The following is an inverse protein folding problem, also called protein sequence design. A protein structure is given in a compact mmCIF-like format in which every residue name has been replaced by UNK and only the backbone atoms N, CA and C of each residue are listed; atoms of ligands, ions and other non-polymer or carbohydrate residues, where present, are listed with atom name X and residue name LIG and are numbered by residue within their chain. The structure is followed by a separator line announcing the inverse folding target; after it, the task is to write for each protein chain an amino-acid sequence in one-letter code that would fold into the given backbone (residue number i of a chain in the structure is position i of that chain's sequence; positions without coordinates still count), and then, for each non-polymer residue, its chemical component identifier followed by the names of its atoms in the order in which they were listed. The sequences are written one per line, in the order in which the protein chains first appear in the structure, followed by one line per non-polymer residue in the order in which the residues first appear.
data_IF_174860274757
#
_entry.id   IF_174860274757
#
_cell.length_a   1.000
_cell.length_b   1.000
_cell.length_c   1.000
_cell.angle_alpha   90.00
_cell.angle_beta   90.00
_cell.angle_gamma   90.00
#
_symmetry.space_group_name_H-M   'P 1'
#
loop_
_entity.id
_entity.type
_entity.pdbx_description
1 polymer ?
#
# COMPACT_ATOMS: atom_id res chain seq x y z
N UNK A 1 -9.54 -5.32 64.38
CA UNK A 1 -9.81 -6.66 63.35
C UNK A 1 -10.89 -6.87 63.07
N UNK A 2 -12.47 -7.47 63.63
CA UNK A 2 -13.39 -7.56 63.44
C UNK A 2 -13.88 -7.24 62.20
N UNK A 3 -13.71 -5.59 62.09
CA UNK A 3 -14.78 -4.73 61.26
C UNK A 3 -13.97 -5.04 59.90
N UNK A 4 -12.47 -5.35 60.00
CA UNK A 4 -11.74 -5.18 58.76
C UNK A 4 -12.00 -6.85 57.91
N UNK A 5 -11.76 -7.96 58.70
CA UNK A 5 -12.29 -9.19 58.49
C UNK A 5 -13.92 -8.99 57.35
N UNK A 6 -14.75 -8.51 58.41
CA UNK A 6 -16.09 -8.67 57.84
C UNK A 6 -16.12 -7.78 56.60
N UNK A 7 -15.42 -6.64 56.29
CA UNK A 7 -15.34 -5.26 55.34
C UNK A 7 -14.64 -5.99 54.30
N UNK A 8 -13.60 -6.85 54.27
CA UNK A 8 -12.38 -7.25 53.75
C UNK A 8 -12.57 -8.01 52.43
N UNK A 9 -14.14 -8.97 52.28
CA UNK A 9 -14.42 -9.26 51.23
C UNK A 9 -15.39 -8.70 50.52
N UNK A 10 -16.05 -7.84 50.78
CA UNK A 10 -16.63 -6.77 50.33
C UNK A 10 -15.80 -6.06 49.32
N UNK A 11 -14.57 -5.49 49.92
CA UNK A 11 -13.58 -4.12 49.66
C UNK A 11 -12.94 -4.88 48.14
N UNK A 12 -12.69 -6.56 48.11
CA UNK A 12 -12.25 -7.20 47.06
C UNK A 12 -12.97 -7.40 46.36
N UNK A 13 -14.50 -7.69 46.72
CA UNK A 13 -15.63 -7.39 45.41
C UNK A 13 -15.06 -6.22 44.81
N UNK A 14 -15.60 -5.45 45.49
CA UNK A 14 -15.22 -4.05 44.96
C UNK A 14 -14.05 -3.64 43.83
N UNK A 15 -13.24 -3.80 44.67
CA UNK A 15 -11.52 -4.08 44.16
C UNK A 15 -11.85 -4.65 42.62
N UNK A 16 -12.19 -5.56 42.40
CA UNK A 16 -12.22 -6.84 40.94
C UNK A 16 -13.10 -6.34 40.36
N UNK A 17 -14.04 -5.56 40.85
CA UNK A 17 -14.99 -4.86 39.71
C UNK A 17 -14.82 -3.16 39.40
N UNK A 18 -13.68 -2.81 40.02
CA UNK A 18 -13.14 -1.35 39.38
C UNK A 18 -13.02 -0.67 38.71
N UNK A 19 -12.65 -1.08 37.68
CA UNK A 19 -12.53 -1.26 36.36
C UNK A 19 -14.07 -1.69 35.18
N UNK A 20 -15.14 -1.98 35.88
CA UNK A 20 -16.34 -2.20 35.30
C UNK A 20 -15.63 -3.59 34.76
N UNK A 21 -16.97 -4.17 34.38
CA UNK A 21 -17.28 -5.54 34.50
C UNK A 21 -16.17 -6.14 32.59
N UNK A 22 -16.01 -5.02 31.72
CA UNK A 22 -14.97 -5.34 30.71
C UNK A 22 -13.60 -5.55 31.10
N UNK A 23 -13.08 -4.62 32.34
CA UNK A 23 -11.78 -4.15 33.07
C UNK A 23 -11.67 -5.67 33.96
N UNK A 24 -12.66 -5.94 34.64
CA UNK A 24 -12.80 -7.12 35.22
C UNK A 24 -12.07 -8.62 33.93
N UNK A 25 -13.26 -9.05 33.00
CA UNK A 25 -12.74 -9.67 32.15
C UNK A 25 -11.39 -9.82 31.73
N UNK A 26 -11.31 -8.40 31.21
CA UNK A 26 -9.59 -8.65 30.64
C UNK A 26 -8.72 -8.92 31.85
N UNK A 27 -9.03 -8.23 32.96
CA UNK A 27 -8.08 -9.23 33.86
C UNK A 27 -7.69 -10.30 34.59
N UNK A 28 -9.15 -10.79 34.07
CA UNK A 28 -9.31 -12.39 34.13
C UNK A 28 -8.81 -13.51 33.25
N UNK A 29 -9.10 -12.86 31.85
CA UNK A 29 -7.72 -13.70 30.50
C UNK A 29 -6.15 -13.18 30.89
N UNK A 30 -6.26 -11.89 31.19
CA UNK A 30 -4.50 -11.55 31.65
C UNK A 30 -4.32 -12.65 32.16
N UNK A 31 -4.61 -12.71 33.76
CA UNK A 31 -4.23 -13.97 34.52
C UNK A 31 -4.44 -15.32 34.29
N UNK A 32 -5.14 -15.87 33.33
CA UNK A 32 -4.97 -16.72 32.54
C UNK A 32 -3.69 -17.36 31.51
N UNK A 33 -3.77 -16.07 31.26
CA UNK A 33 -2.50 -16.22 30.16
C UNK A 33 -1.13 -16.40 31.00
N UNK A 34 -1.15 -15.40 32.28
CA UNK A 34 0.30 -15.76 33.07
C UNK A 34 0.27 -16.99 33.65
N UNK A 35 -1.05 -17.60 34.18
CA UNK A 35 -0.77 -18.81 34.32
C UNK A 35 0.03 -19.53 33.38
N UNK A 36 -0.54 -20.28 32.13
CA UNK A 36 0.19 -20.69 31.13
C UNK A 36 1.38 -20.68 30.94
N UNK A 37 2.08 -19.05 31.12
CA UNK A 37 3.27 -18.58 30.33
C UNK A 37 3.92 -19.47 31.74
N UNK A 38 3.65 -18.96 32.99
CA UNK A 38 4.31 -19.02 34.08
C UNK A 38 4.95 -20.66 34.56
N UNK A 39 3.79 -21.67 33.59
CA UNK A 39 3.78 -22.75 33.63
C UNK A 39 5.01 -23.14 32.36
N UNK A 40 4.66 -23.04 31.04
CA UNK A 40 4.98 -23.32 29.79
C UNK A 40 6.64 -22.64 30.03
N UNK A 41 7.25 -21.32 30.59
CA UNK A 41 8.19 -20.85 30.66
C UNK A 41 9.37 -22.16 31.56
N UNK A 42 8.98 -22.84 32.10
CA UNK A 42 10.14 -23.55 32.81
C UNK A 42 9.87 -24.90 32.56
N UNK A 43 9.51 -25.52 31.51
CA UNK A 43 9.70 -25.87 29.87
C UNK A 43 10.60 -25.62 29.18
N UNK A 44 10.79 -24.53 28.80
CA UNK A 44 11.39 -24.15 27.44
C UNK A 44 13.02 -24.81 27.50
N UNK A 45 13.59 -24.45 28.42
CA UNK A 45 15.39 -24.64 29.06
C UNK A 45 15.77 -26.09 28.71
N UNK A 46 15.96 -26.50 27.59
CA UNK A 46 16.52 -27.92 27.68
C UNK A 46 15.52 -29.14 27.54
N UNK A 47 15.84 -29.93 27.44
CA UNK A 47 15.30 -31.41 27.41
C UNK A 47 14.15 -31.88 28.75
N UNK A 48 13.18 -32.23 28.68
CA UNK A 48 12.24 -32.45 29.42
C UNK A 48 12.70 -32.95 31.16
N UNK A 49 13.72 -33.73 31.37
CA UNK A 49 14.21 -34.47 32.50
C UNK A 49 15.04 -32.99 33.20
N UNK A 50 16.06 -32.32 32.33
CA UNK A 50 16.54 -31.15 32.48
C UNK A 50 15.62 -30.57 33.65
N UNK A 51 14.50 -30.03 32.66
CA UNK A 51 13.46 -28.19 33.57
C UNK A 51 12.81 -29.15 34.78
N UNK A 52 12.31 -30.65 34.50
CA UNK A 52 11.79 -31.98 35.75
C UNK A 52 12.80 -30.99 37.04
N UNK A 53 14.47 -31.34 36.61
CA UNK A 53 15.42 -31.16 37.80
C UNK A 53 15.20 -29.96 38.33
N UNK A 54 15.00 -29.38 37.34
CA UNK A 54 15.69 -27.42 37.87
C UNK A 54 14.26 -27.03 38.55
N UNK A 55 13.23 -27.37 38.31
CA UNK A 55 11.73 -27.49 38.92
C UNK A 55 11.61 -27.61 39.91
N UNK A 56 12.61 -29.39 40.27
CA UNK A 56 12.45 -29.65 41.78
C UNK A 56 13.58 -29.06 42.47
N UNK A 57 14.74 -28.79 42.04
CA UNK A 57 15.62 -28.18 42.91
C UNK A 57 15.36 -26.38 43.02
N UNK A 58 14.32 -25.70 42.57
CA UNK A 58 13.42 -24.45 42.63
C UNK A 58 12.61 -24.44 44.24
N UNK A 59 11.77 -25.79 43.96
CA UNK A 59 10.75 -26.20 44.79
C UNK A 59 10.60 -27.51 45.66
N UNK A 60 12.17 -27.19 46.64
CA UNK A 60 12.60 -28.70 47.42
C UNK A 60 11.49 -28.31 48.68
N UNK A 61 10.72 -27.42 48.88
CA UNK A 61 10.05 -27.35 50.14
C UNK A 61 8.45 -27.80 49.97
N UNK A 62 8.18 -27.42 48.43
CA UNK A 62 6.92 -28.00 47.84
C UNK A 62 6.64 -28.76 46.75
N UNK A 63 7.00 -30.33 46.99
CA UNK A 63 6.58 -30.95 46.13
C UNK A 63 5.56 -31.22 45.13
N UNK A 64 4.42 -30.71 45.92
CA UNK A 64 2.92 -30.87 45.38
C UNK A 64 3.24 -29.61 43.90
N UNK A 65 3.95 -28.31 44.63
CA UNK A 65 3.88 -27.58 42.91
C UNK A 65 4.45 -27.99 41.66
N UNK A 66 5.55 -29.03 42.49
CA UNK A 66 6.35 -29.43 41.34
C UNK A 66 5.27 -30.63 40.48
N UNK A 67 4.36 -31.17 40.91
CA UNK A 67 3.66 -31.95 40.60
C UNK A 67 2.35 -31.42 39.86
N UNK A 68 2.15 -30.30 40.06
CA UNK A 68 1.09 -29.38 39.20
C UNK A 68 1.67 -29.06 38.43
N UNK A 69 3.41 -28.49 38.11
CA UNK A 69 3.34 -27.84 36.98
C UNK A 69 3.54 -29.27 35.99
N UNK A 70 4.09 -29.75 36.18
CA UNK A 70 4.48 -31.57 35.59
C UNK A 70 2.66 -31.82 34.78
N UNK A 71 1.58 -31.96 35.53
CA UNK A 71 0.43 -32.21 35.18
C UNK A 71 -0.01 -31.06 34.64
N UNK A 72 -0.11 -30.01 34.54
CA UNK A 72 -0.48 -29.12 33.61
C UNK A 72 0.21 -29.19 32.31
N UNK A 73 1.89 -29.20 32.00
CA UNK A 73 2.28 -29.40 30.96
C UNK A 73 1.70 -30.71 30.31
N UNK A 74 1.47 -31.87 30.85
CA UNK A 74 1.26 -33.29 29.95
C UNK A 74 -0.14 -32.91 29.22
N UNK A 75 -0.83 -31.70 29.61
CA UNK A 75 -2.15 -31.39 28.29
C UNK A 75 -1.54 -30.16 27.71
N UNK A 76 -0.72 -29.76 27.64
CA UNK A 76 -0.43 -28.70 26.22
C UNK A 76 -0.98 -28.32 25.41
N UNK A 77 -0.91 -29.50 24.62
CA UNK A 77 -1.75 -29.34 23.41
C UNK A 77 -3.38 -28.44 23.14
N UNK A 78 -4.00 -29.09 24.37
CA UNK A 78 -5.14 -28.43 24.90
C UNK A 78 -5.34 -27.58 25.25
N UNK A 79 -4.16 -26.72 26.58
CA UNK A 79 -4.12 -25.59 26.62
C UNK A 79 -3.78 -24.72 25.90
N UNK A 80 -3.33 -25.18 24.11
CA UNK A 80 -2.68 -24.31 23.20
C UNK A 80 -3.63 -23.68 22.49
N UNK A 81 -4.91 -24.58 22.50
CA UNK A 81 -6.27 -24.55 21.76
C UNK A 81 -6.51 -23.40 22.26
N UNK A 82 -6.90 -23.72 23.85
CA UNK A 82 -7.92 -22.40 24.39
C UNK A 82 -7.07 -21.34 24.68
N UNK A 83 -6.01 -21.24 24.99
CA UNK A 83 -4.82 -20.11 24.82
C UNK A 83 -5.04 -19.49 23.30
N UNK A 84 -4.73 -19.50 22.17
CA UNK A 84 -5.24 -18.82 20.77
C UNK A 84 -6.57 -18.46 20.88
N UNK A 85 -7.62 -19.23 21.34
CA UNK A 85 -9.05 -18.82 21.18
C UNK A 85 -9.52 -17.62 22.39
N UNK A 86 -8.41 -17.63 23.33
CA UNK A 86 -8.95 -16.64 24.40
C UNK A 86 -7.98 -15.46 23.58
N UNK A 87 -6.74 -15.45 23.16
CA UNK A 87 -5.71 -14.17 22.33
C UNK A 87 -6.93 -13.79 21.40
N UNK A 88 -7.47 -14.51 20.25
CA UNK A 88 -8.60 -14.37 19.57
C UNK A 88 -9.41 -13.19 19.54
N UNK A 89 -10.49 -13.91 21.00
CA UNK A 89 -11.45 -13.04 21.52
C UNK A 89 -10.95 -11.63 22.43
N UNK A 90 -10.03 -11.60 22.91
CA UNK A 90 -9.22 -10.05 23.55
C UNK A 90 -9.20 -8.92 22.06
N UNK A 91 -8.71 -10.01 21.21
CA UNK A 91 -7.61 -9.18 20.48
C UNK A 91 -8.70 -8.74 19.21
N UNK A 92 -9.74 -9.40 19.39
CA UNK A 92 -10.70 -9.40 17.94
C UNK A 92 -11.38 -7.70 18.13
N UNK A 93 -11.04 -7.32 19.07
CA UNK A 93 -13.14 -6.26 19.34
C UNK A 93 -12.17 -4.87 19.62
N UNK A 94 -10.74 -4.81 20.14
CA UNK A 94 -10.35 -3.33 20.66
C UNK A 94 -8.49 -3.22 19.82
N UNK A 95 -8.64 -1.99 18.99
CA UNK A 95 -7.16 -1.69 18.84
C UNK A 95 -6.30 -1.17 19.86
N UNK A 96 -7.18 -1.17 20.60
CA UNK A 96 -5.95 -0.47 21.70
C UNK A 96 -5.82 -1.47 23.15
N UNK A 97 -4.89 -2.50 22.49
CA UNK A 97 -4.09 -3.29 23.55
C UNK A 97 -3.30 -2.17 24.82
N UNK A 98 -3.98 -2.96 26.53
CA UNK A 98 -2.97 -2.08 27.14
C UNK A 98 -1.49 -2.90 26.92
N UNK A 99 -0.76 -1.72 27.78
CA UNK A 99 0.93 -1.82 27.72
C UNK A 99 0.86 -3.71 28.77
N UNK A 100 0.15 -3.68 29.78
CA UNK A 100 0.23 -4.67 30.08
C UNK A 100 -0.09 -6.46 29.69
N UNK A 101 -0.95 -6.50 28.59
CA UNK A 101 -1.08 -7.19 27.75
C UNK A 101 -0.15 -7.48 26.88
N UNK A 102 0.50 -6.60 25.74
CA UNK A 102 1.71 -6.21 24.98
C UNK A 102 2.77 -7.11 25.81
N UNK A 103 3.15 -6.51 26.86
CA UNK A 103 4.49 -7.45 27.63
C UNK A 103 3.23 -8.76 28.07
N UNK A 104 3.05 -9.01 28.23
CA UNK A 104 2.19 -10.45 27.83
C UNK A 104 2.51 -11.64 26.88
N UNK A 105 1.29 -10.24 25.76
CA UNK A 105 1.90 -10.97 24.63
C UNK A 105 3.53 -11.17 24.30
N UNK A 106 3.91 -10.53 24.63
CA UNK A 106 5.52 -10.34 24.13
C UNK A 106 6.26 -11.59 25.14
N UNK A 107 6.19 -11.50 26.15
CA UNK A 107 6.53 -13.05 26.56
C UNK A 107 6.06 -14.24 26.00
N UNK A 108 4.55 -14.33 25.46
CA UNK A 108 4.15 -15.61 24.57
C UNK A 108 4.94 -15.65 23.37
N UNK A 109 5.27 -14.34 22.73
CA UNK A 109 6.26 -14.85 21.59
C UNK A 109 8.03 -15.53 21.76
N UNK A 110 8.44 -15.79 23.02
CA UNK A 110 9.83 -15.94 23.53
C UNK A 110 9.49 -17.53 23.73
N UNK A 111 8.62 -18.29 23.76
CA UNK A 111 8.29 -19.51 23.52
C UNK A 111 8.33 -20.37 22.49
N UNK A 112 9.86 -21.01 22.31
CA UNK A 112 10.57 -21.26 21.61
C UNK A 112 10.19 -23.12 21.24
N UNK A 113 9.34 -23.98 21.83
CA UNK A 113 9.36 -25.09 21.79
C UNK A 113 7.97 -25.29 20.64
N UNK A 114 8.01 -26.42 19.81
CA UNK A 114 7.71 -26.74 18.58
C UNK A 114 6.34 -27.07 19.22
N UNK A 115 5.57 -27.37 20.26
CA UNK A 115 4.80 -27.67 21.21
C UNK A 115 3.89 -26.45 20.95
N UNK A 116 4.71 -25.38 21.47
CA UNK A 116 4.23 -24.15 21.82
C UNK A 116 4.29 -22.96 20.28
N UNK A 117 4.59 -23.57 19.27
CA UNK A 117 4.63 -23.01 17.89
C UNK A 117 3.72 -21.89 17.66
N UNK A 118 2.59 -22.77 17.79
CA UNK A 118 1.14 -22.15 17.13
C UNK A 118 0.39 -20.91 18.32
N UNK A 119 0.74 -20.65 19.20
CA UNK A 119 0.47 -19.75 20.29
C UNK A 119 1.36 -18.53 20.58
N UNK A 120 2.74 -18.88 20.00
CA UNK A 120 3.58 -17.84 20.13
C UNK A 120 3.78 -17.11 18.91
N UNK A 121 3.12 -17.77 17.68
CA UNK A 121 2.86 -17.33 16.17
C UNK A 121 1.40 -16.37 16.44
N UNK A 122 0.71 -17.13 16.74
CA UNK A 122 -0.34 -16.53 17.42
C UNK A 122 -0.34 -14.79 18.18
N UNK A 123 0.35 -15.11 19.32
CA UNK A 123 0.71 -13.78 20.05
C UNK A 123 1.35 -12.61 18.76
N UNK A 124 2.73 -13.17 18.00
CA UNK A 124 3.20 -12.39 17.21
C UNK A 124 2.43 -11.83 16.35
N UNK A 125 1.24 -12.97 15.84
CA UNK A 125 0.47 -12.13 14.85
C UNK A 125 -0.29 -10.76 15.58
N UNK A 126 -1.11 -10.96 16.35
CA UNK A 126 -1.75 -9.92 17.17
C UNK A 126 -0.69 -8.51 17.39
N UNK A 127 0.34 -9.02 17.98
CA UNK A 127 1.57 -7.65 18.35
C UNK A 127 1.54 -6.48 16.90
N UNK A 128 1.79 -7.62 15.78
CA UNK A 128 1.62 -7.41 14.35
C UNK A 128 0.61 -5.94 14.16
N UNK A 129 -0.27 -6.81 14.39
CA UNK A 129 -2.11 -6.59 13.82
C UNK A 129 -1.99 -5.23 14.58
N UNK A 130 -2.02 -5.02 16.15
CA UNK A 130 -1.83 -3.68 17.29
C UNK A 130 -1.05 -2.75 17.05
N UNK A 131 0.12 -2.81 16.30
CA UNK A 131 1.07 -1.87 15.35
C UNK A 131 0.49 -1.23 14.43
N UNK A 132 -0.40 -2.15 13.85
CA UNK A 132 -1.50 -2.29 12.32
C UNK A 132 -2.37 -0.85 12.39
N UNK A 133 -2.45 0.76 12.00
CA UNK A 133 -3.32 1.77 12.16
C UNK A 133 -4.80 0.58 11.71
N UNK A 134 -5.73 1.17 12.60
CA UNK A 134 -7.13 0.74 11.79
C UNK A 134 -7.45 1.37 10.62
N UNK A 135 -8.53 1.15 9.32
CA UNK A 135 -8.78 1.50 8.52
C UNK A 135 -9.28 2.77 8.46
N UNK A 136 -9.63 3.10 9.38
CA UNK A 136 -10.86 4.83 9.95
C UNK A 136 -9.42 5.63 10.57
N UNK A 137 -8.36 5.30 10.81
CA UNK A 137 -7.48 5.95 11.79
C UNK A 137 -6.16 5.89 10.72
N UNK A 138 -6.11 5.32 9.26
CA UNK A 138 -5.36 5.46 7.98
C UNK A 138 -6.28 6.34 7.33
N UNK A 139 -7.54 6.04 7.15
CA UNK A 139 -8.37 7.27 6.42
C UNK A 139 -8.01 9.07 7.09
N UNK A 140 -8.32 9.10 8.28
CA UNK A 140 -8.06 10.51 8.57
C UNK A 140 -6.57 10.80 8.83
N UNK A 141 -5.62 9.94 8.77
CA UNK A 141 -4.34 10.02 8.60
C UNK A 141 -4.21 10.62 7.35
N UNK A 142 -4.69 9.87 6.12
CA UNK A 142 -3.73 10.31 4.82
C UNK A 142 -5.02 11.40 3.98
N UNK A 143 -6.36 11.75 4.96
CA UNK A 143 -6.86 12.49 4.75
C UNK A 143 -6.35 13.88 5.14
N UNK A 144 -5.53 14.03 6.48
CA UNK A 144 -5.07 15.32 7.28
C UNK A 144 -3.55 15.67 6.16
N UNK A 145 -3.19 14.42 5.93
CA UNK A 145 -2.00 14.89 4.81
C UNK A 145 -2.53 15.38 3.77
N UNK A 146 -3.61 15.23 2.74
CA UNK A 146 -4.14 15.63 1.52
C UNK A 146 -4.11 17.26 1.87
N UNK A 147 -5.21 17.22 3.06
CA UNK A 147 -5.62 18.55 3.54
C UNK A 147 -5.16 19.58 4.02
N UNK A 148 -3.51 18.93 4.61
CA UNK A 148 -2.42 19.55 4.84
C UNK A 148 -1.38 20.03 3.21
N UNK A 149 -2.13 19.21 2.33
CA UNK A 149 -1.14 19.87 1.35
C UNK A 149 -1.82 20.20 0.09
N UNK A 150 -3.21 20.77 0.32
CA UNK A 150 -4.04 22.03 0.28
C UNK A 150 -3.55 23.45 0.14
N UNK A 151 -2.97 24.35 -0.05
CA UNK A 151 -2.61 25.69 -0.15
C UNK A 151 -3.90 26.76 0.45
N UNK A 152 -4.03 27.01 1.21
CA UNK A 152 -4.84 28.33 2.09
C UNK A 152 -6.23 28.50 0.76
N UNK A 153 -5.57 28.98 -0.32
CA UNK A 153 -6.46 29.31 -1.37
C UNK A 153 -6.91 28.27 -2.86
N UNK A 154 -6.82 26.99 -1.65
CA UNK A 154 -7.35 25.81 -2.53
C UNK A 154 -7.26 25.79 -4.10
N UNK A 155 -5.95 26.51 -4.35
CA UNK A 155 -5.69 26.05 -6.30
C UNK A 155 -4.50 26.17 -6.68
N UNK A 156 -3.66 25.29 -5.56
CA UNK A 156 -2.50 24.25 -6.07
C UNK A 156 -2.35 22.99 -4.68
N UNK A 157 -1.68 22.43 -4.70
CA UNK A 157 -1.17 21.51 -3.89
C UNK A 157 0.53 21.24 -4.20
N UNK A 158 1.25 20.98 -2.44
CA UNK A 158 2.54 20.37 -2.93
C UNK A 158 2.75 19.52 -2.96
N UNK A 159 3.65 18.69 -3.70
CA UNK A 159 3.71 17.28 -3.99
C UNK A 159 4.90 16.88 -2.80
N UNK A 160 5.90 18.02 -2.53
CA UNK A 160 6.67 17.65 -0.90
C UNK A 160 6.05 17.31 0.07
N UNK A 161 4.74 17.41 0.33
CA UNK A 161 4.00 17.06 1.35
C UNK A 161 3.47 15.79 1.46
N UNK A 162 3.38 15.17 -0.14
CA UNK A 162 2.42 14.02 -0.38
C UNK A 162 3.74 13.12 -1.19
N UNK A 163 5.27 13.32 -1.26
CA UNK A 163 6.08 12.70 -1.30
C UNK A 163 5.94 11.12 -0.24
N UNK A 164 5.82 11.70 1.13
CA UNK A 164 5.76 10.36 1.57
C UNK A 164 4.20 9.60 1.70
N UNK A 165 3.49 10.13 1.15
CA UNK A 165 2.40 8.66 0.66
C UNK A 165 2.59 8.42 -0.18
N UNK A 166 3.82 8.47 -1.53
CA UNK A 166 3.99 8.04 -2.95
C UNK A 166 4.91 6.82 -1.99
N UNK A 167 6.34 7.43 -1.31
CA UNK A 167 7.11 6.36 -1.22
C UNK A 167 6.75 5.57 0.34
N UNK A 168 5.53 5.53 0.50
CA UNK A 168 5.18 5.33 1.60
C UNK A 168 5.25 3.28 1.98
N UNK A 169 5.54 2.98 2.64
CA UNK A 169 6.10 1.20 2.64
C UNK A 169 4.48 0.71 2.63
N UNK A 170 3.84 1.04 3.56
CA UNK A 170 2.28 0.86 4.04
C UNK A 170 1.64 0.59 2.70
N UNK A 171 0.53 0.25 2.40
CA UNK A 171 -0.19 -0.36 1.78
C UNK A 171 -1.21 0.67 1.44
N UNK A 172 -1.52 1.61 0.91
CA UNK A 172 -2.41 2.81 0.59
C UNK A 172 -3.62 2.35 0.01
N UNK A 173 -3.06 1.70 -1.30
CA UNK A 173 -4.13 1.38 -2.23
C UNK A 173 -5.74 0.79 -1.50
N UNK A 174 -5.86 0.38 -0.49
CA UNK A 174 -7.11 0.20 -0.01
C UNK A 174 -8.22 1.48 0.84
N UNK A 175 -7.34 2.72 1.09
CA UNK A 175 -8.04 3.31 1.34
C UNK A 175 -7.87 5.21 0.41
N UNK A 176 -6.84 5.02 -0.16
CA UNK A 176 -6.86 6.24 -1.20
C UNK A 176 -8.12 6.10 -2.44
N UNK A 177 -8.38 5.13 -2.45
CA UNK A 177 -9.70 4.90 -3.78
C UNK A 177 -10.73 5.89 -3.51
N UNK A 178 -11.12 5.79 -2.20
CA UNK A 178 -12.01 6.64 -1.72
C UNK A 178 -12.00 8.40 -1.95
N UNK A 179 -10.71 8.48 -2.00
CA UNK A 179 -10.50 10.02 -1.79
C UNK A 179 -10.75 11.01 -3.44
N UNK A 180 -10.50 9.39 -3.95
CA UNK A 180 -10.58 10.20 -6.15
C UNK A 180 -12.33 10.39 -5.87
N UNK A 181 -13.17 10.51 -4.89
CA UNK A 181 -14.94 10.75 -4.76
C UNK A 181 -15.26 11.78 -3.93
N UNK A 182 -14.23 12.45 -3.15
CA UNK A 182 -14.10 13.42 -2.31
C UNK A 182 -14.64 14.88 -2.94
N UNK A 183 -15.40 15.12 -1.66
CA UNK A 183 -16.14 16.94 -1.90
C UNK A 183 -15.29 17.85 -2.81
N UNK A 184 -13.62 17.54 -2.13
CA UNK A 184 -13.40 18.97 -1.97
C UNK A 184 -12.52 18.29 -3.63
N UNK A 185 -12.51 18.97 -4.77
CA UNK A 185 -11.98 18.93 -6.35
C UNK A 185 -10.78 19.05 -6.10
N UNK A 186 -9.49 20.03 -4.87
CA UNK A 186 -8.36 19.58 -4.68
C UNK A 186 -7.30 18.46 -4.74
N UNK A 187 -8.24 17.80 -3.47
CA UNK A 187 -8.21 16.18 -2.77
C UNK A 187 -8.40 15.34 -4.19
N UNK A 188 -9.58 15.39 -4.71
CA UNK A 188 -9.93 14.78 -6.22
C UNK A 188 -8.63 14.45 -6.94
N UNK A 189 -7.89 15.49 -7.18
CA UNK A 189 -6.82 15.65 -8.39
C UNK A 189 -5.31 15.22 -7.68
N UNK A 190 -5.42 15.27 -6.39
CA UNK A 190 -4.37 15.44 -5.38
C UNK A 190 -4.31 13.76 -5.43
N UNK A 191 -5.31 13.31 -4.91
CA UNK A 191 -5.56 11.49 -4.94
C UNK A 191 -5.46 10.92 -5.86
N UNK A 192 -6.06 10.97 -7.26
CA UNK A 192 -5.70 11.01 -8.87
C UNK A 192 -3.86 10.90 -9.05
N UNK A 193 -3.52 11.53 -8.78
CA UNK A 193 -1.85 12.23 -8.91
C UNK A 193 -1.52 10.95 -8.11
N UNK A 194 -1.56 11.16 -6.50
CA UNK A 194 -0.60 10.21 -6.10
C UNK A 194 -0.62 8.78 -6.11
N UNK A 195 -2.00 8.37 -6.80
CA UNK A 195 -1.97 6.95 -7.42
C UNK A 195 -1.22 6.63 -8.24
N UNK A 196 -1.26 7.71 -9.36
CA UNK A 196 -0.35 7.93 -10.58
C UNK A 196 0.80 7.25 -10.60
N UNK A 197 1.84 8.21 -9.39
CA UNK A 197 3.24 8.27 -8.64
C UNK A 197 3.45 7.06 -8.15
N UNK A 198 2.59 6.45 -7.66
CA UNK A 198 3.17 5.14 -6.72
C UNK A 198 2.51 3.80 -7.65
N UNK A 199 1.45 4.03 -8.31
CA UNK A 199 1.15 2.82 -9.46
C UNK A 199 2.98 2.75 -10.55
N UNK A 200 2.94 4.23 -10.90
CA UNK A 200 4.50 3.76 -11.45
C UNK A 200 5.64 4.29 -11.11
N UNK A 201 5.72 3.97 -9.50
CA UNK A 201 7.01 4.01 -8.77
C UNK A 201 8.07 3.65 -9.92
N UNK A 202 8.22 2.48 -10.65
CA UNK A 202 9.18 2.03 -11.32
C UNK A 202 9.78 2.56 -12.53
N UNK A 203 8.44 3.52 -13.11
CA UNK A 203 8.76 4.25 -14.26
C UNK A 203 9.45 5.87 -14.46
N UNK A 204 9.87 5.96 -14.69
CA UNK A 204 9.93 7.75 -14.78
C UNK A 204 9.07 8.24 -15.23
N UNK A 205 8.53 8.94 -14.23
CA UNK A 205 7.31 9.75 -14.82
C UNK A 205 8.19 11.23 -15.04
N UNK A 206 7.57 11.34 -16.63
CA UNK A 206 7.92 12.82 -17.31
C UNK A 206 7.21 13.91 -17.31
N UNK A 207 6.15 13.89 -16.87
CA UNK A 207 4.83 15.28 -16.73
C UNK A 207 3.84 14.10 -16.66
N UNK A 208 3.08 15.31 -15.37
CA UNK A 208 2.18 14.94 -14.94
C UNK A 208 1.23 16.49 -14.78
N UNK A 209 0.15 15.86 -15.94
CA UNK A 209 -0.72 17.49 -16.00
C UNK A 209 -2.19 16.78 -15.31
N UNK A 210 -2.56 17.98 -15.14
CA UNK A 210 -4.22 18.24 -14.52
C UNK A 210 -5.60 18.71 -15.66
N UNK A 211 -6.30 17.77 -16.02
CA UNK A 211 -7.17 18.42 -16.81
C UNK A 211 -8.62 18.22 -16.45
N UNK A 212 -9.31 19.09 -16.46
CA UNK A 212 -11.45 19.35 -15.59
C UNK A 212 -11.40 19.18 -17.24
N UNK A 213 -12.51 18.64 -17.34
CA UNK A 213 -13.67 18.26 -18.50
C UNK A 213 -14.40 19.19 -18.24
N UNK A 214 -15.66 19.27 -18.96
CA UNK A 214 -17.26 20.42 -19.26
C UNK A 214 -18.04 19.62 -17.44
N UNK A 215 -17.42 18.47 -17.47
CA UNK A 215 -18.44 17.80 -16.21
C UNK A 215 -17.94 18.34 -14.84
N UNK A 216 -16.69 19.08 -14.61
CA UNK A 216 -16.12 18.92 -13.81
C UNK A 216 -15.50 17.74 -13.28
N UNK A 217 -14.97 16.69 -13.63
CA UNK A 217 -14.52 15.15 -14.21
C UNK A 217 -13.09 15.75 -14.06
N UNK A 218 -12.21 15.08 -13.19
CA UNK A 218 -10.55 15.42 -12.74
C UNK A 218 -10.02 14.12 -14.10
N UNK A 219 -9.30 14.84 -14.75
CA UNK A 219 -8.30 13.58 -15.61
C UNK A 219 -6.86 14.08 -15.56
N UNK A 220 -6.35 12.88 -14.84
CA UNK A 220 -4.70 13.15 -14.90
C UNK A 220 -3.81 12.67 -16.30
N UNK A 221 -3.40 13.36 -16.94
CA UNK A 221 -2.79 13.06 -17.90
C UNK A 221 -1.04 12.45 -17.22
N UNK A 222 -0.39 11.58 -17.77
CA UNK A 222 0.82 11.48 -17.52
C UNK A 222 1.64 10.68 -18.60
N UNK A 223 3.18 11.25 -18.77
CA UNK A 223 3.46 10.87 -19.52
C UNK A 223 4.85 10.11 -18.65
N UNK A 224 5.35 8.77 -19.08
CA UNK A 224 6.46 7.50 -18.28
C UNK A 224 7.22 7.38 -19.60
N UNK A 225 8.10 6.99 -19.17
CA UNK A 225 9.51 5.74 -20.04
C UNK A 225 9.29 4.98 -19.22
N UNK A 226 9.61 3.33 -19.86
CA UNK A 226 10.02 2.33 -19.30
C UNK A 226 10.93 2.09 -18.73
N UNK A 227 11.70 1.27 -17.87
CA UNK A 227 12.79 1.41 -17.19
C UNK A 227 13.78 1.16 -18.43
N UNK A 228 14.98 1.60 -17.69
CA UNK A 228 16.69 1.02 -18.64
C UNK A 228 16.71 -0.30 -18.54
N UNK A 229 16.07 -1.47 -17.98
CA UNK A 229 16.17 -3.50 -18.45
C UNK A 229 14.71 -3.62 -19.33
N UNK A 230 14.13 -2.69 -19.53
CA UNK A 230 12.55 -3.09 -20.62
C UNK A 230 13.06 -3.59 -21.92
N UNK A 231 12.93 -4.56 -22.51
CA UNK A 231 13.70 -5.09 -23.82
C UNK A 231 13.14 -3.72 -25.15
N UNK A 232 12.04 -2.88 -25.08
CA UNK A 232 11.68 -2.29 -25.63
C UNK A 232 12.43 -0.75 -25.52
N UNK A 233 13.27 -0.78 -24.58
CA UNK A 233 14.25 0.37 -24.46
C UNK A 233 15.90 0.29 -25.03
N UNK A 234 16.10 -1.36 -24.99
CA UNK A 234 17.62 -1.84 -25.18
C UNK A 234 17.52 -1.74 -26.90
N UNK A 235 16.82 -1.49 -27.97
CA UNK A 235 16.60 -1.99 -29.03
C UNK A 235 16.97 -0.31 -29.86
N UNK A 236 17.43 0.58 -29.13
CA UNK A 236 17.53 2.06 -30.04
C UNK A 236 19.27 2.28 -29.78
N UNK A 237 19.68 2.38 -30.60
CA UNK A 237 21.11 2.35 -30.81
C UNK A 237 21.67 4.14 -30.41
N UNK A 238 20.51 5.11 -30.74
CA UNK A 238 20.89 6.56 -30.62
C UNK A 238 20.83 7.19 -29.69
N UNK A 239 20.46 6.64 -28.49
CA UNK A 239 19.97 7.48 -27.12
C UNK A 239 20.90 6.94 -26.48
N UNK A 240 22.56 6.40 -26.41
CA UNK A 240 23.61 6.04 -25.89
C UNK A 240 24.15 6.78 -25.94
N UNK A 241 24.22 8.21 -26.91
CA UNK A 241 24.88 9.05 -26.74
C UNK A 241 24.70 10.32 -25.90
N UNK A 242 23.36 10.37 -25.81
CA UNK A 242 22.56 11.34 -24.66
C UNK A 242 22.84 11.19 -23.41
N UNK A 243 22.74 9.89 -22.97
CA UNK A 243 22.99 9.73 -21.84
C UNK A 243 24.05 10.10 -20.58
N UNK A 244 25.03 10.90 -21.19
CA UNK A 244 25.98 11.35 -20.63
C UNK A 244 26.14 12.77 -19.66
N UNK A 245 24.92 13.55 -20.13
CA UNK A 245 24.44 15.05 -19.49
C UNK A 245 23.44 15.35 -18.54
N UNK A 246 23.05 13.99 -17.29
CA UNK A 246 22.58 14.26 -16.77
C UNK A 246 22.32 14.23 -15.07
N UNK A 247 24.17 13.71 -15.21
CA UNK A 247 24.76 13.50 -14.27
C UNK A 247 25.53 15.04 -13.24
N UNK A 248 25.15 16.21 -13.74
CA UNK A 248 26.16 17.50 -12.96
C UNK A 248 25.48 18.04 -11.62
N UNK A 249 25.33 16.76 -10.62
CA UNK A 249 25.07 17.31 -9.49
C UNK A 249 25.99 16.35 -8.23
N UNK A 250 26.89 16.67 -8.87
CA UNK A 250 28.29 16.04 -7.98
C UNK A 250 29.29 16.65 -8.31
N UNK A 251 29.77 17.91 -7.36
CA UNK A 251 31.12 18.21 -7.52
C UNK A 251 32.54 17.12 -7.53
N UNK A 252 32.94 17.31 -8.94
CA UNK A 252 34.40 17.45 -8.54
C UNK A 252 35.73 18.16 -9.38
N UNK A 253 36.49 18.75 -9.37
CA UNK A 253 37.80 19.45 -10.11
C UNK A 253 38.65 19.00 -10.77
N UNK A 254 38.73 19.01 -12.26
CA UNK A 254 39.92 19.13 -13.18
C UNK A 254 40.23 18.37 -14.84
N UNK A 255 40.61 19.25 -15.46
CA UNK A 255 41.00 18.36 -16.85
C UNK A 255 40.52 19.13 -17.84
N UNK A 256 40.53 20.38 -18.49
CA UNK A 256 40.77 20.55 -19.86
C UNK A 256 40.11 20.05 -20.84
N UNK A 257 39.06 20.86 -21.73
CA UNK A 257 38.71 20.67 -22.99
C UNK A 257 37.21 21.46 -23.18
N UNK A 258 37.61 22.60 -24.11
CA UNK A 258 37.04 23.49 -24.35
C UNK A 258 35.46 22.70 -25.20
N UNK A 259 34.32 23.18 -24.32
CA UNK A 259 33.29 22.62 -25.56
C UNK A 259 32.27 24.08 -25.27
N UNK A 260 31.59 24.36 -26.78
CA UNK A 260 30.78 25.33 -26.82
C UNK A 260 29.67 25.71 -25.91
N UNK A 261 29.40 26.51 -24.87
CA UNK A 261 27.75 26.50 -24.25
C UNK A 261 26.80 27.03 -24.80
N UNK A 262 25.83 26.57 -25.69
CA UNK A 262 24.96 26.40 -26.27
C UNK A 262 23.56 26.99 -25.29
N UNK A 263 22.92 27.79 -24.99
CA UNK A 263 22.04 27.68 -24.15
C UNK A 263 21.04 27.23 -24.38
N UNK A 264 20.66 26.96 -22.78
CA UNK A 264 19.31 26.07 -22.52
C UNK A 264 17.95 26.84 -23.12
N UNK A 265 17.56 27.84 -23.30
CA UNK A 265 16.31 28.63 -23.42
C UNK A 265 15.91 28.71 -25.13
N UNK A 266 16.60 27.83 -26.17
CA UNK A 266 16.62 28.48 -27.49
C UNK A 266 16.36 27.21 -28.27
N UNK A 267 16.05 25.93 -27.24
CA UNK A 267 16.26 24.26 -27.87
C UNK A 267 14.58 23.84 -27.48
N UNK A 268 13.99 24.95 -26.30
CA UNK A 268 12.36 24.42 -26.50
C UNK A 268 11.06 24.73 -27.32
N UNK A 269 11.85 25.11 -28.42
CA UNK A 269 11.25 26.02 -29.58
C UNK A 269 10.46 24.23 -30.33
N UNK A 270 11.14 23.25 -30.62
CA UNK A 270 10.66 22.53 -31.34
C UNK A 270 10.70 21.03 -30.61
N UNK A 271 8.97 20.82 -30.87
CA UNK A 271 7.99 20.17 -30.01
C UNK A 271 7.95 19.18 -31.34
N UNK A 272 9.67 18.73 -31.61
CA UNK A 272 9.57 16.99 -32.90
C UNK A 272 10.50 16.34 -32.38
N UNK A 273 10.35 15.87 -31.32
CA UNK A 273 11.29 14.56 -30.30
C UNK A 273 10.54 14.20 -29.67
N UNK A 274 9.75 13.32 -29.61
CA UNK A 274 9.11 12.76 -28.31
C UNK A 274 10.28 10.85 -28.50
N UNK A 275 11.00 11.09 -27.44
CA UNK A 275 11.83 10.00 -27.57
C UNK A 275 11.44 8.25 -27.75
N UNK A 276 11.86 7.91 -28.32
CA UNK A 276 10.88 6.23 -28.71
C UNK A 276 10.80 5.39 -27.94
N UNK A 277 10.28 5.72 -26.74
CA UNK A 277 9.58 4.80 -25.49
C UNK A 277 8.78 5.75 -24.39
N UNK A 278 8.40 6.68 -24.95
CA UNK A 278 7.10 7.90 -23.92
C UNK A 278 5.73 7.03 -24.45
N UNK A 279 5.48 6.96 -23.28
CA UNK A 279 4.07 6.78 -23.38
C UNK A 279 3.25 7.39 -22.60
N UNK A 280 2.19 7.73 -23.30
CA UNK A 280 1.06 8.45 -22.26
C UNK A 280 0.13 7.31 -21.76
N UNK A 281 -0.49 7.69 -20.36
CA UNK A 281 -1.72 7.64 -19.47
C UNK A 281 -2.43 8.84 -19.56
N UNK A 282 -3.80 8.06 -19.03
CA UNK A 282 -4.94 8.99 -18.59
C UNK A 282 -5.31 8.29 -16.93
N UNK A 283 -5.58 8.46 -15.99
CA UNK A 283 -6.44 8.67 -15.23
C UNK A 283 -7.51 8.87 -14.91
N UNK A 284 -8.91 8.42 -14.89
CA UNK A 284 -10.48 9.19 -14.68
C UNK A 284 -11.13 8.38 -13.40
N UNK A 285 -11.75 9.21 -12.81
CA UNK A 285 -12.92 8.59 -11.72
C UNK A 285 -14.33 9.43 -11.69
N UNK A 286 -14.73 8.14 -11.87
CA UNK A 286 -16.27 8.30 -11.64
C UNK A 286 -16.85 7.29 -10.84
N UNK A 287 -18.45 8.28 -10.83
CA UNK A 287 -19.02 7.73 -9.44
C UNK A 287 -19.89 6.31 -9.60
N UNK A 288 -20.04 6.01 -11.17
CA UNK A 288 -20.94 5.26 -11.93
C UNK A 288 -20.27 4.70 -13.15
N UNK A 289 -21.12 3.85 -13.55
CA UNK A 289 -19.81 2.99 -15.23
C UNK A 289 -20.54 4.07 -16.37
N UNK A 290 -21.98 4.04 -15.84
CA UNK A 290 -23.09 4.81 -16.88
C UNK A 290 -22.35 6.28 -17.30
N UNK A 291 -21.68 7.16 -16.31
CA UNK A 291 -21.04 8.48 -16.16
C UNK A 291 -19.69 8.32 -17.32
N UNK A 292 -19.23 7.41 -16.92
CA UNK A 292 -17.93 7.15 -17.54
C UNK A 292 -18.51 7.06 -19.15
N UNK A 293 -19.26 5.99 -19.55
CA UNK A 293 -19.43 5.58 -20.82
C UNK A 293 -20.59 7.10 -21.52
N UNK A 294 -20.87 7.76 -20.98
CA UNK A 294 -21.47 9.16 -21.55
C UNK A 294 -20.05 10.54 -22.16
N UNK A 295 -19.05 10.20 -21.32
CA UNK A 295 -17.98 11.13 -20.96
C UNK A 295 -16.82 10.80 -21.74
N UNK A 296 -17.15 9.25 -22.38
CA UNK A 296 -15.83 8.37 -22.96
C UNK A 296 -15.55 8.63 -24.16
N UNK A 297 -16.12 9.99 -25.07
CA UNK A 297 -15.36 10.54 -26.33
C UNK A 297 -14.73 11.19 -25.80
N UNK A 298 -14.62 12.07 -24.55
CA UNK A 298 -14.36 13.66 -24.42
C UNK A 298 -12.61 13.05 -23.27
N UNK A 299 -13.02 11.71 -22.97
CA UNK A 299 -12.06 10.98 -22.30
C UNK A 299 -11.18 10.26 -23.17
N UNK A 300 -11.29 10.48 -24.77
CA UNK A 300 -10.85 9.42 -25.82
C UNK A 300 -10.07 10.87 -26.54
N UNK A 301 -10.61 12.42 -26.05
CA UNK A 301 -9.95 13.38 -26.80
C UNK A 301 -8.24 14.11 -25.68
N UNK A 302 -8.56 13.44 -24.84
CA UNK A 302 -7.63 13.76 -23.99
C UNK A 302 -6.18 13.19 -25.32
N UNK A 303 -6.80 12.06 -25.85
CA UNK A 303 -4.97 11.08 -26.06
C UNK A 303 -4.65 11.64 -27.39
N UNK A 304 -5.85 12.17 -28.44
CA UNK A 304 -5.87 13.33 -29.57
C UNK A 304 -4.60 14.27 -29.68
N UNK A 305 -4.34 14.73 -28.31
CA UNK A 305 -3.25 15.79 -28.36
C UNK A 305 -1.67 15.22 -27.97
N UNK A 306 -1.61 13.89 -28.99
CA UNK A 306 -0.50 13.45 -29.31
C UNK A 306 -0.30 14.19 -30.43
N UNK A 307 1.22 14.46 -30.48
CA UNK A 307 1.52 15.66 -31.66
C UNK A 307 1.30 15.00 -32.90
N UNK A 308 1.16 15.98 -34.20
CA UNK A 308 0.53 14.92 -35.13
C UNK A 308 2.37 14.27 -35.74
N UNK A 309 2.18 13.09 -36.69
CA UNK A 309 3.15 12.17 -37.02
C UNK A 309 4.61 13.34 -37.10
N UNK A 310 5.38 13.33 -37.24
CA UNK A 310 6.41 14.02 -37.61
C UNK A 310 6.39 14.22 -39.07
N UNK A 311 6.51 15.35 -39.81
CA UNK A 311 6.86 15.54 -40.95
C UNK A 311 7.95 14.49 -41.47
N UNK A 312 7.82 13.68 -42.32
CA UNK A 312 8.74 13.15 -43.26
C UNK A 312 9.38 13.60 -43.87
N UNK A 313 10.55 14.07 -43.82
CA UNK A 313 11.80 14.56 -44.90
C UNK A 313 11.70 14.03 -46.14
N UNK A 314 11.47 14.28 -47.69
CA UNK A 314 11.72 13.74 -48.36
C UNK A 314 12.81 13.59 -48.99
N UNK A 315 13.69 12.22 -48.55
CA UNK A 315 14.51 11.63 -49.31
C UNK A 315 14.91 11.91 -50.57
N UNK A 316 16.30 13.36 -50.52
CA UNK A 316 16.14 13.06 -51.91
C UNK A 316 17.18 12.27 -52.60
N UNK A 317 16.70 11.20 -53.41
CA UNK A 317 17.36 10.55 -54.40
C UNK A 317 17.91 9.15 -54.52
N UNK A 318 17.30 8.10 -53.85
CA UNK A 318 17.30 6.49 -54.12
C UNK A 318 16.26 6.15 -55.08
N UNK A 319 16.61 5.34 -56.13
CA UNK A 319 15.82 4.92 -57.87
C UNK A 319 16.18 3.54 -57.12
N UNK A 320 14.71 3.22 -56.79
CA UNK A 320 14.46 1.31 -56.73
C UNK A 320 13.32 1.10 -56.25
N UNK A 321 12.79 0.68 -57.63
CA UNK A 321 11.05 0.23 -57.67
C UNK A 321 11.22 -1.11 -56.86
N UNK A 322 10.00 -1.49 -56.43
CA UNK A 322 8.92 -2.16 -55.42
C UNK A 322 9.89 -2.27 -53.74
N UNK A 323 8.73 -2.17 -53.20
CA UNK A 323 7.46 -2.75 -52.50
C UNK A 323 6.48 -1.85 -51.66
N UNK A 324 5.41 -1.31 -51.33
CA UNK A 324 4.51 -1.16 -50.92
C UNK A 324 4.75 -1.71 -49.05
N UNK A 325 5.67 -1.66 -48.47
CA UNK A 325 5.23 -2.32 -47.48
C UNK A 325 4.78 -1.11 -46.35
N UNK A 326 3.84 -1.86 -46.36
CA UNK A 326 2.60 -0.73 -45.04
C UNK A 326 3.39 -0.86 -43.64
N UNK A 327 3.47 0.26 -43.21
CA UNK A 327 4.13 0.18 -42.24
C UNK A 327 2.92 -0.15 -41.28
N UNK A 328 4.20 -0.87 -40.16
CA UNK A 328 2.98 -1.75 -39.58
C UNK A 328 1.77 -0.73 -38.47
N UNK A 329 0.67 -0.67 -38.54
CA UNK A 329 0.17 0.18 -37.79
C UNK A 329 0.74 0.10 -36.14
N UNK A 330 1.41 1.22 -35.85
CA UNK A 330 1.65 1.38 -34.31
C UNK A 330 1.12 0.44 -33.32
N UNK A 331 1.72 -0.45 -32.28
CA UNK A 331 1.26 -1.00 -31.63
C UNK A 331 0.52 -0.10 -30.43
N UNK A 332 -0.50 -0.33 -29.85
CA UNK A 332 -0.90 0.82 -29.06
C UNK A 332 -0.12 1.18 -27.60
N UNK A 333 0.39 2.10 -27.22
CA UNK A 333 1.35 2.44 -26.38
C UNK A 333 0.69 3.28 -25.25
N UNK A 334 -1.20 3.39 -25.27
CA UNK A 334 -1.39 4.82 -24.10
C UNK A 334 -2.25 3.50 -23.34
N UNK A 335 -2.07 4.22 -21.66
CA UNK A 335 -2.94 3.31 -20.78
C UNK A 335 -3.75 4.36 -20.33
N UNK A 336 -5.43 3.64 -20.00
CA UNK A 336 -6.75 4.40 -19.76
C UNK A 336 -6.53 3.25 -18.70
N UNK A 337 -6.67 3.99 -17.09
CA UNK A 337 -7.15 3.63 -16.10
C UNK A 337 -7.98 4.57 -15.52
N UNK A 338 -9.07 3.71 -15.20
CA UNK A 338 -10.35 4.35 -14.99
C UNK A 338 -11.17 3.67 -13.49
N UNK A 339 -11.35 4.92 -12.48
CA UNK A 339 -11.56 4.12 -11.60
C UNK A 339 -13.15 4.65 -11.42
N UNK A 340 -14.20 3.59 -10.68
CA UNK A 340 -15.47 3.37 -10.96
C UNK A 340 -15.75 3.18 -9.29
N UNK A 341 -16.69 4.10 -8.58
CA UNK A 341 -17.37 3.45 -7.62
C UNK A 341 -18.60 2.32 -7.72
N UNK A 342 -18.43 1.64 -6.86
CA UNK A 342 -19.41 0.63 -6.51
C UNK A 342 -20.15 0.86 -5.62
N UNK A 343 -21.18 0.93 -5.31
CA UNK A 343 -21.88 1.47 -3.37
C UNK A 343 -22.62 -0.19 -3.44
N UNK A 344 -22.54 -1.36 -4.17
CA UNK A 344 -23.41 -1.79 -4.12
C UNK A 344 -22.48 -3.87 -4.20
N UNK A 345 -22.81 -4.52 -3.79
CA UNK A 345 -22.36 -5.46 -3.81
C UNK A 345 -22.46 -6.72 -4.85
N UNK A 346 -21.76 -6.22 -6.04
CA UNK A 346 -22.18 -6.45 -7.54
C UNK A 346 -21.58 -7.81 -7.85
N UNK A 347 -21.83 -9.27 -8.52
CA UNK A 347 -21.23 -10.16 -8.56
C UNK A 347 -19.99 -9.59 -9.43
N UNK A 348 -18.88 -10.01 -9.12
CA UNK A 348 -17.70 -10.17 -10.34
C UNK A 348 -17.73 -10.04 -11.52
N UNK A 349 -18.58 -11.35 -11.93
CA UNK A 349 -19.15 -11.82 -13.35
C UNK A 349 -19.63 -10.77 -14.36
N UNK A 350 -20.90 -10.06 -13.17
CA UNK A 350 -21.66 -9.07 -13.69
C UNK A 350 -20.88 -7.72 -14.39
N UNK A 351 -20.28 -7.32 -13.80
CA UNK A 351 -18.97 -6.12 -13.93
C UNK A 351 -18.38 -6.63 -14.84
N UNK A 352 -17.93 -7.71 -14.85
CA UNK A 352 -16.42 -8.15 -16.41
C UNK A 352 -17.78 -8.25 -17.53
N UNK A 353 -19.16 -8.57 -17.61
CA UNK A 353 -19.53 -8.88 -18.65
C UNK A 353 -19.68 -7.68 -19.37
N UNK A 354 -20.31 -6.44 -18.43
CA UNK A 354 -20.80 -4.95 -18.58
C UNK A 354 -19.44 -4.25 -19.12
N UNK A 355 -18.24 -4.44 -18.64
CA UNK A 355 -17.12 -3.72 -19.58
C UNK A 355 -16.44 -4.36 -20.24
N UNK A 356 -16.72 -5.99 -20.64
CA UNK A 356 -16.22 -6.52 -21.92
C UNK A 356 -17.38 -6.25 -23.13
N UNK A 357 -18.35 -6.09 -22.69
CA UNK A 357 -19.60 -5.26 -23.65
C UNK A 357 -19.19 -4.21 -23.86
N UNK A 358 -18.96 -2.85 -23.39
CA UNK A 358 -18.51 -1.87 -23.39
C UNK A 358 -17.27 -1.51 -24.35
N UNK A 359 -15.79 -2.30 -23.99
CA UNK A 359 -15.02 -3.06 -24.47
C UNK A 359 -14.61 -3.48 -26.25
N UNK A 360 -15.83 -3.91 -26.15
CA UNK A 360 -16.09 -4.95 -27.74
C UNK A 360 -16.94 -3.56 -28.34
N UNK A 361 -18.16 -3.19 -27.82
CA UNK A 361 -18.46 -1.69 -28.47
C UNK A 361 -17.49 -0.53 -29.16
N UNK A 362 -16.83 0.14 -28.69
CA UNK A 362 -15.76 0.89 -28.32
C UNK A 362 -14.78 0.43 -28.76
N UNK A 363 -14.28 -0.88 -29.45
CA UNK A 363 -12.92 -1.14 -29.99
C UNK A 363 -12.11 -0.61 -30.67
N UNK A 364 -13.05 0.08 -31.89
CA UNK A 364 -12.37 0.67 -32.67
C UNK A 364 -11.66 2.31 -32.52
N UNK A 365 -12.86 2.66 -31.65
CA UNK A 365 -11.97 4.02 -31.02
C UNK A 365 -10.82 4.09 -29.92
N UNK A 366 -10.67 2.87 -29.13
CA UNK A 366 -9.96 2.54 -28.24
C UNK A 366 -8.80 2.39 -29.35
N UNK A 367 -8.44 1.71 -30.29
CA UNK A 367 -7.40 1.49 -31.37
C UNK A 367 -6.64 2.67 -32.15
N UNK A 368 -7.69 3.52 -32.08
CA UNK A 368 -7.77 4.51 -33.12
C UNK A 368 -6.95 5.73 -32.26
N UNK A 369 -7.25 5.18 -31.31
CA UNK A 369 -6.55 6.36 -29.82
C UNK A 369 -5.11 5.83 -29.21
N UNK A 370 -5.20 4.65 -30.38
CA UNK A 370 -3.63 3.71 -29.44
C UNK A 370 -3.67 3.01 -28.12
N UNK A 371 -4.83 3.41 -27.43
CA UNK A 371 -5.07 1.94 -25.94
C UNK A 371 -5.09 0.94 -26.11
N UNK A 372 -3.58 0.69 -25.10
CA UNK A 372 -3.19 -0.66 -24.88
C UNK A 372 -4.22 -1.30 -24.24
#
# INVERSE_FOLDING_TARGET
EVFFMNTQSIVQLVQRYRSGIRGHMKAVVMDLLRQYLRVETQFQNGHYDKCVFALREENKSDMNTVLNYIFSHAQVTKKNLLVTMLIDQLCGRDPTLTDELLNILTELTQLSKTTNAKVALRARQVLIASHLPSYELRHNQVESIFLSAIDMYGHQFCIENLQKLILSETSIFDVLPNFFYHSNQVVRMAALEVYVRRAYIAYELNSVQHRQLKDNTCVVEFQFMLPTSHPNRGNIPTLNRMSFSSNLFSSNLNHYGMTHVASVSDVLLDNSFTPPCQRMGGMVSFRTFEDFARIFDEVMGCFCDSPPQSPTFPEAGHTSLYDEDKVPRDEPIHILNVAIKTDCDIEDDGLAAMFREFTQQNKATLVEHGIR
#
